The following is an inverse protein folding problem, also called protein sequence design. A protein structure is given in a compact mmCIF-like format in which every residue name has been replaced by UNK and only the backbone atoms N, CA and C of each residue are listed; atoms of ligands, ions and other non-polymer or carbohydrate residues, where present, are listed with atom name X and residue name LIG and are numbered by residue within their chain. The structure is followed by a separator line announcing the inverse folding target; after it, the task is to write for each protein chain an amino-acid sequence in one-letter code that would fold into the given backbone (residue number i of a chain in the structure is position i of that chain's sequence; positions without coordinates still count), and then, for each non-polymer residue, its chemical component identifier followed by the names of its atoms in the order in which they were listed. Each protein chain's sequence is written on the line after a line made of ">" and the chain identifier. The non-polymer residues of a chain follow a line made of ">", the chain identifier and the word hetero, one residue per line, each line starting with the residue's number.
data_IF_397956374026
#
_entry.id   IF_397956374026
#
_cell.length_a   1.000
_cell.length_b   1.000
_cell.length_c   1.000
_cell.angle_alpha   90.00
_cell.angle_beta   90.00
_cell.angle_gamma   90.00
#
_symmetry.space_group_name_H-M   'P 1'
#
loop_
_entity.id
_entity.type
_entity.pdbx_description
1 polymer ?
#
# COMPACT_ATOMS: atom_id res chain seq x y z
N UNK A 1 -9.21 -18.38 -63.32
CA UNK A 1 -8.09 -17.40 -62.44
C UNK A 1 -8.95 -17.11 -61.80
N UNK A 2 -9.60 -17.31 -60.11
CA UNK A 2 -9.62 -17.04 -59.38
C UNK A 2 -9.08 -16.32 -58.32
N UNK A 3 -9.66 -15.12 -57.94
CA UNK A 3 -8.85 -13.95 -57.15
C UNK A 3 -9.01 -14.53 -55.62
N UNK A 4 -8.16 -15.12 -54.90
CA UNK A 4 -8.27 -15.05 -53.53
C UNK A 4 -7.85 -13.97 -53.05
N UNK A 5 -9.21 -13.26 -52.61
CA UNK A 5 -8.95 -12.17 -51.41
C UNK A 5 -8.45 -12.77 -50.36
N UNK A 6 -7.03 -12.87 -49.87
CA UNK A 6 -6.99 -12.73 -48.61
C UNK A 6 -6.82 -11.75 -48.20
N UNK A 7 -7.94 -11.88 -46.90
CA UNK A 7 -8.65 -11.00 -45.77
C UNK A 7 -7.27 -10.68 -45.01
N UNK A 8 -6.89 -9.66 -44.56
CA UNK A 8 -5.49 -9.45 -43.56
C UNK A 8 -6.43 -8.94 -42.39
N UNK A 9 -6.36 -10.26 -41.81
CA UNK A 9 -6.62 -10.23 -40.31
C UNK A 9 -5.49 -9.63 -39.37
N UNK A 10 -6.08 -8.30 -39.25
CA UNK A 10 -4.84 -8.05 -38.45
C UNK A 10 -4.17 -9.02 -36.95
N UNK A 11 -3.12 -9.50 -36.94
CA UNK A 11 -2.53 -10.23 -35.83
C UNK A 11 -2.22 -8.87 -34.71
N UNK A 12 -3.54 -8.31 -34.21
CA UNK A 12 -3.02 -7.32 -33.41
C UNK A 12 -4.14 -7.82 -32.25
N UNK A 13 -4.14 -9.07 -31.76
CA UNK A 13 -4.79 -9.06 -30.44
C UNK A 13 -3.48 -10.44 -30.45
N UNK A 14 -2.29 -10.35 -29.44
CA UNK A 14 -1.39 -10.71 -28.94
C UNK A 14 -0.54 -10.12 -27.66
N UNK A 15 -1.29 -9.10 -27.32
CA UNK A 15 -1.13 -8.00 -26.30
C UNK A 15 -1.50 -8.27 -24.76
N UNK A 16 -2.76 -9.29 -24.53
CA UNK A 16 -3.83 -9.49 -23.85
C UNK A 16 -3.54 -10.65 -22.79
N UNK A 17 -2.31 -11.21 -22.24
CA UNK A 17 -2.32 -12.03 -20.76
C UNK A 17 -0.99 -11.99 -19.72
N UNK A 18 -0.29 -10.64 -19.82
CA UNK A 18 0.99 -10.99 -19.21
C UNK A 18 0.53 -9.47 -17.82
N UNK A 19 -0.59 -9.20 -17.66
CA UNK A 19 -0.90 -8.48 -16.38
C UNK A 19 -0.67 -9.63 -15.12
N UNK A 20 -0.23 -10.42 -15.03
CA UNK A 20 0.35 -11.15 -13.41
C UNK A 20 0.26 -9.83 -12.82
N UNK A 21 -0.35 -8.99 -12.02
CA UNK A 21 -0.38 -8.22 -10.79
C UNK A 21 0.46 -8.73 -9.99
N UNK A 22 1.48 -8.92 -9.59
CA UNK A 22 2.74 -9.21 -8.81
C UNK A 22 1.78 -8.49 -8.07
N UNK A 23 1.57 -8.60 -6.31
CA UNK A 23 1.04 -7.69 -5.70
C UNK A 23 1.98 -8.12 -4.53
N UNK A 24 2.18 -6.56 -3.58
CA UNK A 24 2.83 -7.22 -2.49
C UNK A 24 2.54 -7.82 -1.27
N UNK A 25 3.34 -8.34 -0.45
CA UNK A 25 2.86 -9.09 0.43
C UNK A 25 2.47 -8.61 1.41
N UNK A 26 1.91 -8.85 2.26
CA UNK A 26 0.79 -8.21 3.03
C UNK A 26 0.68 -9.02 4.29
N UNK A 27 1.16 -8.31 5.48
CA UNK A 27 0.94 -9.22 6.90
C UNK A 27 -0.22 -7.87 7.47
N UNK A 28 -0.74 -8.60 8.66
CA UNK A 28 -1.68 -7.94 9.07
C UNK A 28 -1.28 -8.47 10.73
N UNK A 29 -0.84 -7.52 11.48
CA UNK A 29 -1.11 -7.46 12.61
C UNK A 29 -1.90 -6.83 13.97
N UNK A 30 -2.99 -7.02 14.39
CA UNK A 30 -3.95 -6.58 15.69
C UNK A 30 -3.47 -6.47 17.01
N UNK A 31 -3.58 -4.96 17.90
CA UNK A 31 -2.67 -4.96 19.18
C UNK A 31 -3.93 -4.60 19.77
N UNK A 32 -4.82 -4.83 20.38
CA UNK A 32 -4.93 -6.53 20.98
C UNK A 32 -5.47 -7.38 19.62
N UNK A 33 -5.42 -8.81 19.66
CA UNK A 33 -5.71 -9.80 18.49
C UNK A 33 -7.06 -9.38 18.42
N UNK A 34 -7.87 -9.62 19.60
CA UNK A 34 -9.61 -10.04 19.82
C UNK A 34 -10.24 -8.81 19.84
N UNK A 35 -9.77 -7.70 19.18
CA UNK A 35 -11.04 -6.55 20.14
C UNK A 35 -12.07 -6.48 19.43
N UNK A 36 -13.12 -6.66 20.05
CA UNK A 36 -14.40 -6.50 20.04
C UNK A 36 -14.76 -5.12 20.52
N UNK A 37 -14.82 -3.68 19.56
CA UNK A 37 -15.30 -2.66 19.59
C UNK A 37 -16.09 -2.10 18.88
N UNK A 38 -17.25 -1.31 18.94
CA UNK A 38 -18.42 -1.05 18.36
C UNK A 38 -18.11 0.44 17.91
N UNK A 39 -17.03 1.08 18.07
CA UNK A 39 -16.99 2.63 18.23
C UNK A 39 -15.77 2.35 17.24
N UNK A 40 -15.78 3.80 16.58
CA UNK A 40 -14.64 4.26 15.65
C UNK A 40 -13.63 5.33 16.21
N UNK A 41 -12.59 4.80 16.26
CA UNK A 41 -11.58 5.49 16.66
C UNK A 41 -10.34 6.12 15.99
N UNK A 42 -10.70 5.43 14.53
CA UNK A 42 -9.40 5.93 13.72
C UNK A 42 -8.93 7.40 13.75
N UNK A 43 -8.33 7.91 14.40
CA UNK A 43 -7.68 9.20 14.62
C UNK A 43 -6.68 9.62 13.83
N UNK A 44 -5.35 8.71 13.69
CA UNK A 44 -4.05 8.77 13.05
C UNK A 44 -3.83 7.84 12.31
N UNK A 45 -3.18 7.99 11.04
CA UNK A 45 -2.21 6.98 10.39
C UNK A 45 -0.78 7.54 11.36
N UNK A 46 -0.02 6.30 11.21
CA UNK A 46 1.48 6.39 11.47
C UNK A 46 2.29 5.27 10.69
N UNK A 47 2.91 6.24 9.73
CA UNK A 47 4.14 5.87 8.94
C UNK A 47 5.83 6.27 9.27
N UNK A 48 5.77 4.48 9.66
CA UNK A 48 7.33 3.84 10.12
C UNK A 48 7.91 3.70 8.95
N UNK A 49 9.03 3.99 8.87
CA UNK A 49 9.87 3.86 7.34
C UNK A 49 11.04 3.89 7.81
N UNK A 50 12.32 2.95 7.52
CA UNK A 50 13.53 2.76 7.86
C UNK A 50 14.06 2.07 6.41
N UNK A 51 15.21 3.29 6.70
CA UNK A 51 16.55 2.91 5.45
C UNK A 51 16.90 1.26 5.33
N UNK A 52 16.96 0.05 4.21
CA UNK A 52 17.71 -0.71 4.13
C UNK A 52 18.49 -0.44 3.33
N UNK A 53 19.90 -0.24 3.46
CA UNK A 53 20.77 -0.26 2.34
C UNK A 53 20.54 -1.03 1.23
N UNK A 54 20.70 -0.46 0.04
CA UNK A 54 20.91 -0.68 -1.09
C UNK A 54 19.20 -1.10 -1.90
N UNK A 55 18.26 -0.86 -1.05
CA UNK A 55 17.07 -0.66 -1.32
C UNK A 55 16.21 0.27 -1.54
N UNK A 56 15.30 0.20 -2.64
CA UNK A 56 14.35 1.46 -2.77
C UNK A 56 13.43 1.03 -2.18
N UNK A 57 12.56 2.24 -1.74
CA UNK A 57 10.93 2.65 -1.43
C UNK A 57 10.43 3.43 -2.07
N UNK A 58 10.27 2.84 -3.00
CA UNK A 58 9.11 3.74 -4.06
C UNK A 58 7.72 3.36 -3.42
N UNK A 59 7.42 4.47 -2.75
CA UNK A 59 5.92 4.39 -1.93
C UNK A 59 5.23 5.65 -2.58
N UNK A 60 3.42 5.57 -2.57
CA UNK A 60 2.69 6.25 -2.91
C UNK A 60 1.88 5.72 -1.84
N UNK A 61 0.89 6.61 -1.00
CA UNK A 61 -0.30 6.53 -0.01
C UNK A 61 -1.51 7.46 -0.76
N UNK A 62 -2.46 6.60 -1.35
CA UNK A 62 -3.53 7.69 -2.11
C UNK A 62 -4.91 6.76 -1.01
N UNK A 63 -5.54 7.70 -1.03
CA UNK A 63 -8.04 7.57 -0.62
C UNK A 63 -8.01 6.84 -2.58
N UNK A 64 -9.07 6.50 -1.76
CA UNK A 64 -9.92 5.76 -3.01
C UNK A 64 -10.43 6.56 -3.96
N UNK A 65 -10.65 8.30 -3.29
CA UNK A 65 -10.97 9.31 -4.42
C UNK A 65 -9.35 10.50 -4.46
N UNK A 66 -8.59 9.61 -5.00
CA UNK A 66 -7.08 10.04 -5.82
C UNK A 66 -6.37 11.28 -4.42
N UNK A 67 -6.77 11.36 -3.34
CA UNK A 67 -6.43 12.48 -2.30
C UNK A 67 -5.13 11.81 -2.37
N UNK A 68 -3.57 12.29 -2.23
CA UNK A 68 -2.54 11.95 -2.01
C UNK A 68 -2.32 12.32 -0.36
N UNK A 69 -2.03 11.30 0.25
CA UNK A 69 -1.84 11.04 1.80
C UNK A 69 0.09 11.28 1.70
N UNK A 70 0.88 10.62 1.25
CA UNK A 70 1.87 9.89 1.07
C UNK A 70 2.81 9.73 0.32
N UNK A 71 4.18 9.98 -0.40
CA UNK A 71 4.87 9.99 -0.99
C UNK A 71 6.62 9.47 -1.25
N UNK A 72 7.29 8.73 -1.06
CA UNK A 72 8.32 8.85 -1.68
C UNK A 72 9.03 8.19 -2.54
N UNK A 73 10.22 8.16 -3.10
CA UNK A 73 10.77 8.32 -4.67
C UNK A 73 12.53 7.35 -4.18
N UNK A 74 12.78 6.29 -4.12
CA UNK A 74 14.06 5.92 -4.61
C UNK A 74 14.37 5.57 -2.98
N UNK A 75 15.71 5.35 -2.21
CA UNK A 75 15.90 4.91 -1.32
C UNK A 75 15.68 6.36 0.28
N UNK A 76 15.28 5.96 1.27
CA UNK A 76 15.32 6.64 2.08
C UNK A 76 16.17 7.33 2.69
N UNK A 77 16.08 8.68 2.72
CA UNK A 77 17.21 9.59 3.73
C UNK A 77 18.06 9.35 4.43
N UNK A 78 16.81 9.05 5.27
CA UNK A 78 17.23 8.71 7.14
C UNK A 78 16.98 7.49 7.34
N UNK A 79 17.97 6.92 8.41
CA UNK A 79 18.16 5.54 8.97
C UNK A 79 16.81 5.35 9.04
N UNK A 80 15.86 6.02 10.19
CA UNK A 80 14.20 5.45 10.39
C UNK A 80 13.76 6.68 10.89
N UNK A 81 12.59 6.91 10.70
CA UNK A 81 11.41 8.10 10.45
C UNK A 81 10.55 7.21 10.92
N UNK A 82 9.74 8.44 11.96
CA UNK A 82 8.56 8.22 11.81
C UNK A 82 7.57 9.60 11.67
N UNK A 83 6.39 9.53 10.94
CA UNK A 83 5.83 10.12 9.87
C UNK A 83 4.31 10.25 10.49
N UNK A 84 3.66 11.25 11.57
CA UNK A 84 2.39 11.10 11.63
C UNK A 84 1.19 11.49 10.65
N UNK A 85 0.22 11.10 9.83
CA UNK A 85 0.05 11.87 8.31
C UNK A 85 -1.92 11.63 9.57
N UNK A 86 -2.00 12.63 9.36
CA UNK A 86 -3.38 13.04 9.25
C UNK A 86 -4.54 12.30 8.30
N UNK A 87 -5.56 11.60 8.80
CA UNK A 87 -6.66 10.81 8.02
C UNK A 87 -7.56 11.78 7.36
N UNK A 88 -7.77 11.72 5.84
CA UNK A 88 -8.57 12.34 5.27
C UNK A 88 -10.11 11.72 5.59
N UNK A 89 -10.94 12.80 6.31
CA UNK A 89 -12.22 12.10 6.74
C UNK A 89 -13.55 11.74 5.71
N UNK A 90 -13.36 10.41 6.53
CA UNK A 90 -14.26 9.15 5.67
C UNK A 90 -13.67 8.20 4.63
N UNK A 91 -12.51 8.52 4.58
CA UNK A 91 -11.73 7.11 3.85
C UNK A 91 -11.96 5.96 4.80
N UNK A 92 -12.25 5.23 3.27
CA UNK A 92 -12.82 3.49 3.88
C UNK A 92 -11.59 2.93 3.11
N UNK A 93 -10.66 2.96 1.91
CA UNK A 93 -9.89 2.38 2.04
C UNK A 93 -8.47 3.24 1.61
N UNK A 94 -7.34 2.55 2.11
CA UNK A 94 -6.24 3.23 1.01
C UNK A 94 -5.46 2.45 0.18
N UNK A 95 -5.22 3.25 -0.82
CA UNK A 95 -4.59 3.03 -1.88
C UNK A 95 -2.99 2.86 -1.77
N UNK A 96 -2.05 1.61 -1.38
CA UNK A 96 -0.73 1.50 -1.54
C UNK A 96 -0.45 1.31 -2.69
N UNK A 97 0.84 2.24 -3.10
CA UNK A 97 1.53 1.42 -4.34
C UNK A 97 3.26 1.36 -3.88
N UNK A 98 3.53 0.28 -4.01
CA UNK A 98 5.03 0.08 -3.63
C UNK A 98 5.64 -0.87 -4.46
N UNK A 99 6.98 -0.19 -4.62
CA UNK A 99 7.59 -0.57 -5.86
C UNK A 99 7.20 -1.13 -6.85
N UNK A 100 6.20 -0.55 -7.64
CA UNK A 100 5.32 -0.32 -8.94
C UNK A 100 4.52 -1.70 -8.28
N UNK A 101 4.46 -1.86 -7.40
CA UNK A 101 2.86 -2.74 -7.16
C UNK A 101 1.73 -1.98 -6.43
N UNK A 102 0.58 -2.68 -6.56
CA UNK A 102 -0.87 -2.05 -6.06
C UNK A 102 -1.53 -2.46 -5.20
N UNK A 103 -1.66 -2.10 -4.10
CA UNK A 103 -2.49 -2.54 -2.87
C UNK A 103 -3.68 -1.58 -2.48
N UNK A 104 -4.95 -2.44 -2.79
CA UNK A 104 -6.02 -1.69 -1.86
C UNK A 104 -6.26 -2.37 -0.48
N UNK A 105 -5.94 -1.56 0.46
CA UNK A 105 -6.37 -1.85 1.97
C UNK A 105 -7.84 -1.56 2.82
N UNK A 106 -8.67 -2.13 3.33
CA UNK A 106 -9.50 -1.65 3.55
C UNK A 106 -9.22 -1.72 5.25
N UNK A 107 -10.11 -0.08 5.59
CA UNK A 107 -9.59 0.25 6.84
C UNK A 107 -10.43 -1.00 7.82
N UNK A 108 -9.72 -1.18 8.85
CA UNK A 108 -10.28 -1.45 9.84
C UNK A 108 -10.28 -0.51 11.08
N UNK A 109 -11.20 -0.01 11.37
CA UNK A 109 -11.50 1.36 11.85
C UNK A 109 -11.92 1.10 13.61
N UNK A 110 -11.88 -0.16 14.22
CA UNK A 110 -12.00 -0.41 15.21
C UNK A 110 -10.78 0.01 16.69
N UNK A 111 -9.57 0.40 15.83
CA UNK A 111 -8.57 0.57 16.26
C UNK A 111 -8.19 1.91 16.42
N UNK A 112 -7.67 2.75 17.08
CA UNK A 112 -7.34 4.02 17.18
C UNK A 112 -6.20 4.09 16.41
N UNK A 113 -4.84 3.21 15.68
CA UNK A 113 -4.07 3.94 15.01
C UNK A 113 -4.06 2.84 13.94
N UNK A 114 -3.19 2.64 13.37
CA UNK A 114 -2.98 2.19 11.90
C UNK A 114 -1.53 2.81 11.77
N UNK A 115 -1.13 1.36 11.36
CA UNK A 115 0.82 1.70 10.91
C UNK A 115 0.91 1.08 9.56
N UNK A 116 1.38 1.49 9.17
CA UNK A 116 2.24 0.76 7.76
C UNK A 116 3.87 0.78 7.95
N UNK A 117 4.30 -0.48 7.58
CA UNK A 117 6.07 -0.38 7.60
C UNK A 117 6.29 -0.92 6.51
N UNK A 118 7.32 -1.10 5.37
CA UNK A 118 7.46 -1.05 4.25
C UNK A 118 8.98 -2.11 4.66
N UNK A 119 9.05 -2.82 3.84
CA UNK A 119 10.08 -4.28 4.43
C UNK A 119 10.47 -4.79 3.51
N UNK A 120 11.88 -4.86 3.11
CA UNK A 120 12.97 -5.23 1.78
C UNK A 120 12.13 -4.56 0.74
N UNK A 121 11.90 -5.73 -0.43
CA UNK A 121 11.18 -4.92 -1.71
C UNK A 121 9.87 -5.24 -2.01
N UNK A 122 9.39 -5.95 -0.86
CA UNK A 122 7.35 -6.13 -1.66
C UNK A 122 7.13 -6.60 -0.27
N UNK A 123 6.96 -6.31 1.10
CA UNK A 123 6.30 -6.70 2.26
C UNK A 123 5.60 -5.46 2.55
N UNK A 124 4.70 -5.42 3.12
CA UNK A 124 3.96 -4.34 3.72
C UNK A 124 3.25 -5.06 4.87
N UNK A 125 3.84 -4.74 6.04
CA UNK A 125 3.71 -5.02 7.37
C UNK A 125 2.10 -3.58 7.77
N UNK A 126 1.21 -4.47 8.13
CA UNK A 126 0.09 -3.05 8.54
C UNK A 126 -0.62 -3.91 9.81
N UNK A 127 -0.17 -2.60 10.57
CA UNK A 127 -0.60 -2.82 12.02
C UNK A 127 -2.17 -2.40 12.65
N UNK A 128 -2.84 -2.44 13.26
CA UNK A 128 -3.70 -2.05 13.92
C UNK A 128 -3.46 -1.91 15.46
N UNK A 129 -3.33 -1.20 16.20
CA UNK A 129 -3.29 -1.04 17.88
C UNK A 129 -4.23 0.46 18.26
N UNK A 130 -4.59 0.10 19.68
CA UNK A 130 -4.75 0.94 20.30
C UNK A 130 -3.88 1.90 20.88
N UNK A 131 -2.55 1.35 21.12
CA UNK A 131 -1.87 1.98 22.02
C UNK A 131 -0.66 2.46 20.55
N UNK A 132 -0.17 3.74 20.69
CA UNK A 132 0.98 4.20 19.93
C UNK A 132 1.80 3.29 20.57
N UNK A 133 2.75 3.30 19.09
CA UNK A 133 3.78 1.83 19.34
C UNK A 133 4.87 2.76 19.67
N UNK A 134 6.21 2.32 20.54
CA UNK A 134 6.99 3.20 20.92
C UNK A 134 8.21 2.16 19.71
N UNK A 135 8.51 3.01 19.38
CA UNK A 135 10.16 2.87 18.55
C UNK A 135 11.28 3.07 19.08
N UNK A 136 11.96 2.27 19.37
CA UNK A 136 13.27 2.76 19.74
C UNK A 136 14.19 2.50 18.62
N UNK A 137 15.45 3.61 18.47
CA UNK A 137 15.70 4.06 17.10
C UNK A 137 17.16 3.04 17.79
#
# INVERSE_FOLDING_TARGET
>A
MKKIKISFLPIFILLSVLSCTSINKIRYTYIPENKNSSIFLGEEILLYLYNEKGIKKDITLITDNGVLIYSNNGELKKKSQYIELSFPKNTKNIIIKYNGKRNRIKLNTSYRYLYFEFVGKDLIEIVYSDKKPEFID
#
